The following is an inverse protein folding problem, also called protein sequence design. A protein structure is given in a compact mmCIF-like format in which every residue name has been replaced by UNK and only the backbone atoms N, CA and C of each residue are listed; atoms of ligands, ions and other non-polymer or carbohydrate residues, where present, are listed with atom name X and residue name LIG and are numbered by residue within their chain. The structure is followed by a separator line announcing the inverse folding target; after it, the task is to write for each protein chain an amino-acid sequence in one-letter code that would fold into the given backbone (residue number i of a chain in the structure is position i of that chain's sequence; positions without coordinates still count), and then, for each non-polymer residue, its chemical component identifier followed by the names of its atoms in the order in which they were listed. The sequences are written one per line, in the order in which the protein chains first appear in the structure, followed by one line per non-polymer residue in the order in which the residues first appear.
data_IF_185762075622
#
_entry.id   IF_185762075622
#
_cell.length_a   1.000
_cell.length_b   1.000
_cell.length_c   1.000
_cell.angle_alpha   90.00
_cell.angle_beta   90.00
_cell.angle_gamma   90.00
#
_symmetry.space_group_name_H-M   'P 1'
#
loop_
_entity.id
_entity.type
_entity.pdbx_description
1 polymer ?
#
# COMPACT_ATOMS: atom_id res chain seq x y z
N UNK A 1 3.81 -2.97 22.84
CA UNK A 1 3.35 -2.13 21.37
C UNK A 1 2.48 -3.01 20.72
N UNK A 2 1.15 -2.97 20.74
CA UNK A 2 0.46 -4.05 19.90
C UNK A 2 0.13 -3.96 18.20
N UNK A 3 0.32 -2.82 18.19
CA UNK A 3 0.18 -2.66 16.58
C UNK A 3 1.13 -1.39 16.20
N UNK A 4 1.65 -1.58 14.90
CA UNK A 4 2.89 -0.61 14.52
C UNK A 4 2.35 -0.54 13.19
N UNK A 5 2.60 0.95 12.72
CA UNK A 5 2.28 1.37 11.13
C UNK A 5 3.72 2.13 10.90
N UNK A 6 3.42 2.41 8.86
CA UNK A 6 4.41 3.46 8.79
C UNK A 6 3.87 4.66 7.48
N UNK A 7 3.89 5.53 8.39
CA UNK A 7 3.45 6.89 7.54
C UNK A 7 4.77 7.04 6.19
N UNK A 8 4.69 7.49 5.25
CA UNK A 8 5.17 7.88 4.18
C UNK A 8 5.61 9.32 3.86
N UNK A 9 6.84 9.96 3.91
CA UNK A 9 7.42 10.73 3.22
C UNK A 9 6.24 11.57 2.35
N UNK A 10 6.04 12.86 2.86
CA UNK A 10 5.16 13.76 2.04
C UNK A 10 3.60 13.69 2.36
N UNK A 11 3.06 12.34 3.21
CA UNK A 11 1.66 12.08 3.37
C UNK A 11 1.10 12.94 4.63
N UNK A 12 0.19 13.31 4.60
CA UNK A 12 -0.73 13.97 5.49
C UNK A 12 -1.45 13.44 6.66
N UNK A 13 -1.02 13.70 7.66
CA UNK A 13 -1.79 13.56 9.12
C UNK A 13 -2.53 14.13 9.66
N UNK A 14 -3.87 13.90 10.37
CA UNK A 14 -4.54 15.09 11.54
C UNK A 14 -3.37 14.76 12.77
N UNK A 15 -3.19 14.97 13.55
CA UNK A 15 -2.88 14.98 14.81
C UNK A 15 -3.60 15.89 15.77
N UNK A 16 -3.67 15.47 17.47
CA UNK A 16 -3.55 16.27 18.15
C UNK A 16 -1.93 16.11 19.62
N UNK A 17 -2.02 17.12 20.04
CA UNK A 17 -1.02 17.10 20.67
C UNK A 17 -0.84 16.56 22.41
N UNK A 18 0.07 15.84 22.40
CA UNK A 18 -0.14 15.07 23.59
C UNK A 18 1.88 15.32 24.41
N UNK A 19 2.26 16.49 24.20
CA UNK A 19 4.04 17.16 24.30
C UNK A 19 4.94 16.18 23.38
N UNK A 20 5.68 15.73 23.90
CA UNK A 20 6.86 14.87 22.69
C UNK A 20 6.39 13.94 22.17
N UNK A 21 5.00 13.49 22.19
CA UNK A 21 4.40 12.60 21.33
C UNK A 21 2.92 13.57 20.94
N UNK A 22 2.89 12.57 19.77
CA UNK A 22 1.60 13.14 19.07
C UNK A 22 0.47 12.06 18.91
N UNK A 23 -0.37 12.28 19.30
CA UNK A 23 -1.60 11.15 18.39
C UNK A 23 -1.52 11.48 17.08
N UNK A 24 -1.78 10.89 15.84
CA UNK A 24 -1.88 10.90 14.64
C UNK A 24 -2.61 9.82 14.44
N UNK A 25 -3.57 10.49 12.97
CA UNK A 25 -4.57 9.72 12.34
C UNK A 25 -4.44 10.05 10.83
N UNK A 26 -4.25 8.58 10.36
CA UNK A 26 -4.12 8.32 8.69
C UNK A 26 -4.79 9.00 8.08
N UNK A 27 -4.76 9.09 6.91
CA UNK A 27 -6.16 8.98 5.51
C UNK A 27 -7.02 7.90 5.41
N UNK A 28 -6.82 6.44 5.60
CA UNK A 28 -6.98 5.49 5.90
C UNK A 28 -7.25 5.19 7.03
N UNK A 29 -7.70 6.25 8.09
CA UNK A 29 -8.28 5.46 9.26
C UNK A 29 -7.89 4.93 10.65
N UNK A 30 -6.07 4.62 10.52
CA UNK A 30 -5.70 4.38 11.40
C UNK A 30 -4.70 5.52 12.44
N UNK A 31 -5.07 4.58 13.32
CA UNK A 31 -4.72 5.84 15.02
C UNK A 31 -3.41 5.00 15.34
N UNK A 32 -2.14 6.22 16.01
CA UNK A 32 -1.09 6.04 15.92
C UNK A 32 -0.61 6.95 17.12
N UNK A 33 0.85 6.45 17.39
CA UNK A 33 1.54 7.64 18.22
C UNK A 33 2.67 7.79 17.50
N UNK A 34 3.14 8.97 17.27
CA UNK A 34 4.09 9.59 16.62
C UNK A 34 5.28 10.67 17.33
N UNK A 35 6.55 10.42 17.47
CA UNK A 35 7.02 11.72 18.06
C UNK A 35 6.69 12.57 17.11
N UNK A 36 6.91 14.46 17.45
CA UNK A 36 6.39 15.11 16.94
C UNK A 36 7.25 16.08 16.13
N UNK A 37 8.57 15.14 16.26
CA UNK A 37 10.14 15.74 15.35
C UNK A 37 9.55 15.17 13.83
N UNK A 38 9.05 14.48 13.60
CA UNK A 38 9.04 13.61 12.57
C UNK A 38 7.62 14.23 11.46
N UNK A 39 6.85 14.92 12.05
CA UNK A 39 6.28 16.14 11.06
C UNK A 39 6.27 16.99 10.90
N UNK A 40 5.58 17.98 9.72
CA UNK A 40 6.00 19.12 9.78
C UNK A 40 4.71 20.13 9.88
N UNK A 41 4.31 20.95 11.22
CA UNK A 41 2.70 21.45 10.48
C UNK A 41 2.91 21.88 9.69
N UNK A 42 1.44 22.11 9.26
CA UNK A 42 0.66 22.84 7.58
C UNK A 42 -0.58 23.35 8.13
N UNK A 43 -0.77 24.47 7.83
CA UNK A 43 -2.29 25.08 7.98
C UNK A 43 -3.24 24.20 7.10
N UNK A 44 -4.45 24.23 7.43
CA UNK A 44 -5.59 23.41 6.50
C UNK A 44 -5.77 24.40 5.26
N UNK A 45 -5.31 25.54 4.92
CA UNK A 45 -5.08 26.33 4.15
C UNK A 45 -4.72 25.88 2.80
N UNK A 46 -3.03 25.45 3.13
CA UNK A 46 -1.71 24.71 2.99
C UNK A 46 -2.15 23.80 2.40
N UNK A 47 -2.96 22.76 2.88
CA UNK A 47 -3.40 21.31 2.53
C UNK A 47 -4.49 22.22 1.55
N UNK A 48 -5.26 22.65 1.42
CA UNK A 48 -6.26 22.71 0.74
C UNK A 48 -5.99 23.25 -0.92
N UNK A 49 -4.87 24.35 -0.86
CA UNK A 49 -4.29 25.22 -2.07
C UNK A 49 -2.95 23.60 -2.78
N UNK A 50 -2.61 22.15 -1.84
CA UNK A 50 -1.91 21.45 -2.28
C UNK A 50 -2.93 20.73 -3.13
N UNK A 51 -4.04 20.33 -2.42
CA UNK A 51 -4.65 19.49 -3.23
C UNK A 51 -5.51 20.13 -4.47
N UNK A 52 -5.95 21.25 -4.55
CA UNK A 52 -6.54 22.21 -5.95
C UNK A 52 -5.29 22.04 -6.52
N UNK A 53 -3.82 22.67 -6.27
CA UNK A 53 -2.79 22.54 -7.02
C UNK A 53 -2.52 21.23 -8.50
N UNK A 54 -3.14 20.24 -7.93
CA UNK A 54 -3.13 18.72 -8.66
C UNK A 54 -1.79 18.72 -9.66
N UNK A 55 -0.35 18.88 -8.76
CA UNK A 55 0.85 18.34 -9.07
C UNK A 55 1.59 17.60 -7.98
N UNK A 56 0.57 16.75 -7.16
CA UNK A 56 0.78 15.69 -6.14
C UNK A 56 1.25 14.73 -7.09
N UNK A 57 2.34 14.11 -7.11
CA UNK A 57 2.72 12.56 -7.82
C UNK A 57 3.26 11.70 -6.25
N UNK A 58 3.14 10.48 -7.03
CA UNK A 58 3.09 9.47 -6.50
C UNK A 58 4.36 7.82 -6.80
N UNK A 59 5.40 8.37 -6.01
CA UNK A 59 6.78 7.43 -6.45
C UNK A 59 5.80 5.80 -6.29
N UNK A 60 6.01 5.19 -7.78
CA UNK A 60 5.44 3.81 -8.25
C UNK A 60 6.81 2.62 -7.92
N UNK A 61 8.39 3.56 -7.93
CA UNK A 61 9.06 2.35 -7.48
C UNK A 61 9.56 1.91 -6.55
N UNK A 62 9.67 0.74 -6.24
CA UNK A 62 10.97 0.33 -4.54
C UNK A 62 11.46 1.85 -3.82
N UNK A 63 12.27 2.07 -4.48
CA UNK A 63 12.95 3.32 -4.60
C UNK A 63 13.19 4.41 -5.77
N UNK A 64 13.05 5.72 -5.02
CA UNK A 64 13.61 6.72 -6.13
C UNK A 64 14.20 7.64 -5.38
N UNK A 65 15.44 7.84 -6.51
CA UNK A 65 16.48 9.18 -5.78
C UNK A 65 16.11 10.36 -6.58
N UNK A 66 16.15 11.26 -5.67
CA UNK A 66 15.93 12.49 -5.74
C UNK A 66 16.86 13.43 -5.91
N UNK A 67 17.93 13.50 -7.44
CA UNK A 67 18.83 13.72 -7.92
C UNK A 67 19.16 15.43 -7.59
N UNK A 68 20.37 16.29 -7.22
CA UNK A 68 20.38 16.90 -7.87
C UNK A 68 20.68 17.78 -9.00
N UNK A 69 20.62 16.84 -10.11
CA UNK A 69 20.43 17.74 -11.57
C UNK A 69 20.08 16.23 -12.39
N UNK A 70 19.35 16.32 -13.87
CA UNK A 70 19.00 15.33 -14.74
C UNK A 70 19.84 14.65 -14.85
N UNK A 71 20.56 13.56 -14.01
CA UNK A 71 21.12 12.39 -14.54
C UNK A 71 21.72 11.89 -13.70
N UNK A 72 21.96 10.27 -13.96
CA UNK A 72 22.31 9.28 -13.19
C UNK A 72 23.58 9.67 -12.12
N UNK A 73 25.04 10.58 -12.72
CA UNK A 73 25.63 10.75 -11.36
C UNK A 73 26.05 11.87 -11.08
N UNK A 74 24.39 12.71 -11.16
CA UNK A 74 23.95 13.69 -9.90
C UNK A 74 24.78 13.72 -9.03
N UNK A 75 24.59 14.27 -7.56
CA UNK A 75 24.70 13.99 -6.35
C UNK A 75 23.28 13.80 -5.83
N UNK A 76 23.08 12.66 -5.50
CA UNK A 76 21.81 12.31 -4.60
C UNK A 76 21.39 13.45 -3.33
N UNK A 77 20.26 13.76 -3.15
CA UNK A 77 19.79 14.45 -2.34
C UNK A 77 18.92 13.91 -1.74
N UNK A 78 18.00 13.04 -1.75
CA UNK A 78 17.17 12.02 -0.93
C UNK A 78 17.11 11.13 -1.25
N UNK A 79 16.49 9.79 -0.99
CA UNK A 79 15.79 8.39 -1.25
C UNK A 79 14.67 8.23 -1.12
N UNK A 80 13.70 8.59 -1.71
CA UNK A 80 12.10 7.80 -1.58
C UNK A 80 11.81 6.01 -1.80
N UNK A 81 10.73 6.12 -0.96
CA UNK A 81 10.14 5.00 -1.03
C UNK A 81 8.89 4.88 -1.63
N UNK A 82 8.35 3.71 -2.27
CA UNK A 82 7.24 3.65 -3.24
C UNK A 82 6.18 3.59 -2.23
N UNK A 83 5.39 4.63 -2.29
CA UNK A 83 4.09 5.13 -2.15
C UNK A 83 4.13 6.85 -1.05
N UNK A 84 5.69 7.26 -1.44
CA UNK A 84 5.92 8.93 -0.69
C UNK A 84 5.50 9.98 -2.15
N UNK A 85 5.07 10.88 -1.20
CA UNK A 85 4.42 12.05 -2.00
C UNK A 85 5.71 13.24 -2.63
N UNK A 86 5.25 13.63 -3.24
CA UNK A 86 6.00 14.65 -4.50
C UNK A 86 5.47 15.63 -5.11
N UNK A 87 5.68 16.85 -5.03
CA UNK A 87 4.75 18.01 -6.01
C UNK A 87 6.01 18.05 -7.40
N UNK A 88 5.45 17.85 -8.38
CA UNK A 88 5.74 17.57 -9.94
C UNK A 88 5.73 18.83 -10.28
N UNK A 89 7.32 19.75 -10.93
CA UNK A 89 6.87 21.00 -11.38
C UNK A 89 7.56 20.63 -12.62
N UNK A 90 6.80 21.52 -13.18
CA UNK A 90 6.53 22.00 -15.16
C UNK A 90 8.09 21.49 -15.99
N UNK A 91 9.14 21.72 -14.81
CA UNK A 91 10.36 21.28 -15.53
C UNK A 91 10.45 20.17 -15.96
N UNK A 92 11.05 19.48 -17.08
CA UNK A 92 11.43 18.08 -17.69
C UNK A 92 13.16 18.34 -18.41
N UNK A 93 13.79 17.34 -17.90
CA UNK A 93 15.20 17.34 -18.41
C UNK A 93 15.44 15.65 -18.76
N UNK A 94 15.95 15.33 -19.41
CA UNK A 94 16.50 14.16 -19.86
C UNK A 94 15.82 12.88 -19.41
N UNK A 95 14.49 12.64 -19.00
CA UNK A 95 14.03 11.70 -18.60
C UNK A 95 13.50 11.74 -17.33
N UNK A 96 13.89 12.85 -16.74
CA UNK A 96 13.97 13.79 -15.14
C UNK A 96 12.64 14.93 -15.12
N UNK A 97 11.96 14.25 -14.19
CA UNK A 97 11.04 15.70 -13.75
C UNK A 97 11.71 16.69 -12.47
N UNK A 98 11.55 17.78 -12.30
CA UNK A 98 11.71 18.30 -11.35
C UNK A 98 10.61 18.14 -10.02
N UNK A 99 11.02 17.84 -8.86
CA UNK A 99 10.48 17.71 -7.88
C UNK A 99 10.69 18.84 -6.91
N UNK A 100 9.27 19.07 -5.78
CA UNK A 100 9.57 19.48 -4.19
C UNK A 100 9.27 18.61 -3.48
N UNK A 101 10.05 18.65 -2.78
CA UNK A 101 9.60 17.87 -1.12
C UNK A 101 8.55 18.37 -0.45
N UNK A 102 8.33 17.49 0.25
CA UNK A 102 7.15 17.82 1.95
C UNK A 102 8.00 18.96 3.07
N UNK A 103 9.35 18.55 3.17
CA UNK A 103 10.11 19.49 3.50
C UNK A 103 11.28 20.51 2.80
N UNK A 104 10.72 20.93 1.51
CA UNK A 104 11.10 22.49 1.15
C UNK A 104 12.57 21.59 0.02
N UNK A 105 13.13 20.19 -0.07
CA UNK A 105 14.45 20.20 -0.89
C UNK A 105 13.51 19.87 -2.24
N UNK A 106 14.14 20.54 -3.04
CA UNK A 106 14.11 20.16 -4.83
C UNK A 106 15.28 19.53 -5.49
N UNK A 107 14.64 18.51 -6.23
CA UNK A 107 15.65 17.98 -6.98
C UNK A 107 15.11 16.95 -8.23
N UNK A 108 15.63 16.41 -8.88
CA UNK A 108 15.14 15.50 -9.85
C UNK A 108 15.10 14.23 -9.87
N UNK A 109 14.06 13.46 -10.30
CA UNK A 109 13.61 12.14 -9.79
C UNK A 109 13.27 11.61 -11.83
N UNK A 110 13.55 10.47 -11.74
CA UNK A 110 13.08 9.64 -13.09
C UNK A 110 11.61 9.83 -13.24
N UNK A 111 10.97 10.33 -14.17
CA UNK A 111 9.39 10.30 -14.30
C UNK A 111 8.84 8.79 -14.53
N UNK A 112 9.40 8.30 -14.90
CA UNK A 112 9.31 7.17 -15.16
C UNK A 112 8.78 6.04 -13.45
N UNK A 113 9.68 7.00 -12.56
CA UNK A 113 9.31 6.78 -11.16
C UNK A 113 7.90 7.47 -10.44
N UNK A 114 7.06 8.37 -11.26
CA UNK A 114 6.10 8.57 -10.75
C UNK A 114 4.93 8.26 -11.04
N UNK A 115 3.51 8.33 -10.65
CA UNK A 115 2.62 8.50 -11.41
C UNK A 115 1.90 9.84 -10.36
N UNK A 116 0.65 10.18 -11.52
CA UNK A 116 -0.82 11.02 -10.62
C UNK A 116 -0.66 10.35 -9.66
N UNK A 117 -1.31 11.34 -8.61
CA UNK A 117 -2.16 11.23 -7.41
C UNK A 117 -3.53 10.17 -7.94
N UNK A 118 -3.92 9.06 -7.08
CA UNK A 118 -5.50 8.82 -7.28
C UNK A 118 -6.50 8.96 -5.68
N UNK A 119 -7.54 9.10 -5.96
CA UNK A 119 -7.98 9.61 -5.13
C UNK A 119 -7.98 8.49 -3.33
N UNK A 120 -7.79 7.55 -3.75
CA UNK A 120 -7.54 6.74 -2.46
C UNK A 120 -6.17 7.22 -1.73
N UNK A 121 -5.28 8.29 -2.52
CA UNK A 121 -3.78 8.43 -1.91
C UNK A 121 -4.44 9.85 -1.18
N UNK A 122 -5.66 10.56 -1.04
CA UNK A 122 -6.47 11.64 -0.83
C UNK A 122 -6.85 11.57 0.71
N UNK A 123 -6.36 12.16 1.24
CA UNK A 123 -7.33 12.87 2.56
C UNK A 123 -8.61 13.20 2.65
N UNK A 124 -9.04 12.25 3.90
CA UNK A 124 -10.44 12.21 3.63
C UNK A 124 -11.20 13.94 4.14
N UNK A 125 -10.70 15.08 3.93
CA UNK A 125 -11.37 16.11 3.79
C UNK A 125 -12.95 15.91 3.74
N UNK A 126 -13.68 16.31 4.83
CA UNK A 126 -14.70 16.59 4.81
C UNK A 126 -16.00 15.52 4.33
N UNK A 127 -15.33 14.15 3.93
CA UNK A 127 -16.51 13.22 3.96
C UNK A 127 -16.53 12.30 5.39
N UNK A 128 -17.29 11.73 5.77
CA UNK A 128 -17.20 10.38 6.02
C UNK A 128 -16.29 9.71 5.58
N UNK A 129 -15.76 8.86 7.22
CA UNK A 129 -15.39 7.54 6.70
C UNK A 129 -15.84 6.51 6.45
N UNK A 130 -16.87 6.63 6.59
CA UNK A 130 -17.88 5.30 6.00
C UNK A 130 -18.28 5.63 4.18
N UNK A 131 -18.69 6.77 4.29
CA UNK A 131 -18.87 7.09 3.16
C UNK A 131 -17.96 7.08 1.81
N UNK A 132 -16.57 7.25 2.41
CA UNK A 132 -15.50 7.11 1.18
C UNK A 132 -15.46 6.06 1.27
N UNK A 133 -15.26 4.88 2.00
CA UNK A 133 -14.62 3.42 2.18
C UNK A 133 -15.65 2.61 1.31
N UNK A 134 -17.07 2.79 1.64
CA UNK A 134 -18.04 1.84 0.98
C UNK A 134 -18.35 2.58 -0.26
N UNK A 135 -18.17 3.95 -0.56
CA UNK A 135 -18.23 4.25 -2.30
C UNK A 135 -17.33 4.15 -3.20
N UNK A 136 -15.48 3.64 -2.80
CA UNK A 136 -14.37 3.71 -3.12
C UNK A 136 -14.53 2.24 -4.69
N UNK A 137 -14.35 2.39 -5.61
CA UNK A 137 -14.29 1.71 -6.87
C UNK A 137 -12.85 1.77 -7.60
N UNK A 138 -13.02 0.97 -8.65
CA UNK A 138 -11.62 0.56 -9.53
C UNK A 138 -11.29 1.44 -9.47
N UNK A 139 -10.12 2.44 -10.44
CA UNK A 139 -9.95 3.97 -10.79
C UNK A 139 -10.83 4.13 -12.67
N UNK A 140 -11.57 4.97 -12.77
CA UNK A 140 -12.48 5.00 -14.12
C UNK A 140 -11.37 4.73 -15.17
N UNK A 141 -12.28 4.61 -15.83
CA UNK A 141 -11.41 3.39 -17.30
C UNK A 141 -10.81 2.13 -17.35
N UNK A 142 -10.76 1.06 -16.24
CA UNK A 142 -10.04 0.10 -15.92
C UNK A 142 -11.19 -0.97 -15.98
N UNK A 143 -10.84 -1.89 -15.99
CA UNK A 143 -11.59 -3.20 -16.25
C UNK A 143 -11.11 -3.86 -14.88
N UNK A 144 -12.07 -5.07 -14.34
CA UNK A 144 -11.64 -5.89 -13.39
C UNK A 144 -10.36 -6.76 -13.54
N UNK A 145 -10.39 -7.17 -15.05
CA UNK A 145 -9.45 -7.64 -15.53
C UNK A 145 -7.52 -7.13 -15.36
N UNK A 146 -8.56 -5.36 -15.79
CA UNK A 146 -7.11 -4.60 -15.82
C UNK A 146 -6.37 -4.75 -14.78
N UNK A 147 -7.06 -4.08 -13.25
CA UNK A 147 -6.91 -4.09 -12.51
C UNK A 147 -6.57 -4.99 -11.63
N UNK A 148 -6.90 -6.55 -11.80
CA UNK A 148 -6.50 -8.02 -11.23
C UNK A 148 -5.25 -7.89 -11.52
N UNK A 149 -4.87 -7.50 -12.94
CA UNK A 149 -3.04 -7.63 -13.49
C UNK A 149 -2.47 -6.74 -12.83
N UNK A 150 -3.12 -5.40 -12.65
CA UNK A 150 -2.27 -4.11 -12.02
C UNK A 150 -1.64 -4.91 -10.63
N UNK A 151 -2.88 -5.02 -9.40
CA UNK A 151 -2.72 -5.72 -8.56
C UNK A 151 -1.65 -6.56 -7.88
N UNK A 152 -1.61 -7.41 -9.01
CA UNK A 152 -0.61 -9.08 -9.12
C UNK A 152 0.75 -8.44 -9.28
N UNK A 153 1.01 -7.73 -10.45
CA UNK A 153 1.93 -7.29 -10.85
C UNK A 153 2.89 -6.37 -9.73
N UNK A 154 2.07 -5.70 -8.91
CA UNK A 154 2.48 -4.58 -8.16
C UNK A 154 2.66 -5.33 -6.71
N UNK A 155 2.39 -6.33 -6.92
CA UNK A 155 2.48 -7.67 -5.50
C UNK A 155 3.87 -8.52 -6.04
N UNK A 156 3.95 -9.04 -6.91
CA UNK A 156 5.43 -9.42 -7.54
C UNK A 156 6.52 -8.48 -7.17
N UNK A 157 6.23 -7.20 -7.34
CA UNK A 157 7.29 -6.04 -6.86
C UNK A 157 7.93 -6.27 -5.55
N UNK A 158 7.58 -7.03 -4.67
CA UNK A 158 7.90 -7.34 -3.40
C UNK A 158 8.18 -8.55 -2.93
N UNK A 159 8.15 -9.25 -4.23
CA UNK A 159 9.01 -10.92 -3.59
C UNK A 159 10.92 -10.70 -3.75
N UNK A 160 11.08 -11.21 -2.57
CA UNK A 160 12.34 -11.02 -1.82
C UNK A 160 12.38 -10.16 -1.28
N UNK A 161 11.29 -8.88 -0.19
CA UNK A 161 11.49 -7.80 0.52
C UNK A 161 11.80 -8.83 2.08
N UNK A 162 12.79 -8.28 2.72
CA UNK A 162 11.96 -9.19 4.33
C UNK A 162 10.74 -8.38 4.96
N UNK A 163 10.45 -9.50 6.16
CA UNK A 163 9.62 -9.25 6.61
C UNK A 163 10.10 -8.09 7.54
N UNK A 164 9.28 -6.99 7.79
CA UNK A 164 9.16 -6.21 8.81
C UNK A 164 7.74 -5.76 9.59
N UNK A 165 7.81 -6.15 10.75
CA UNK A 165 6.13 -5.94 11.39
C UNK A 165 5.95 -4.48 11.26
N UNK A 166 4.53 -4.28 11.38
CA UNK A 166 4.46 -2.57 10.83
C UNK A 166 4.53 -1.92 9.30
N UNK A 167 6.31 -3.08 8.62
CA UNK A 167 6.41 -2.27 7.20
C UNK A 167 5.34 -2.29 6.15
N UNK A 168 5.37 -1.06 5.53
CA UNK A 168 4.68 -0.93 4.17
C UNK A 168 5.89 -0.90 3.21
N UNK A 169 7.06 -0.36 3.32
CA UNK A 169 8.11 0.02 2.37
C UNK A 169 8.75 -1.74 1.58
N UNK A 170 9.26 -0.90 0.55
CA UNK A 170 10.12 -1.69 -0.16
C UNK A 170 11.49 -2.51 0.50
N UNK A 171 12.14 -2.19 1.47
CA UNK A 171 12.92 -2.58 2.50
C UNK A 171 12.32 -2.92 3.63
N UNK A 172 11.34 -3.55 3.73
CA UNK A 172 10.67 -4.38 4.94
C UNK A 172 9.45 -3.96 5.10
N UNK A 173 8.39 -5.20 4.66
CA UNK A 173 7.13 -5.17 4.75
C UNK A 173 6.41 -5.96 5.36
N UNK A 174 5.22 -6.29 6.14
CA UNK A 174 4.81 -7.45 6.45
C UNK A 174 3.67 -7.89 5.63
N UNK A 175 2.75 -8.76 6.02
CA UNK A 175 1.73 -9.34 5.59
C UNK A 175 0.53 -8.64 5.36
N UNK A 176 -0.22 -7.82 5.75
CA UNK A 176 -1.19 -6.73 5.62
C UNK A 176 -0.76 -5.71 4.75
N UNK A 177 0.41 -4.85 5.32
CA UNK A 177 1.28 -4.21 4.48
C UNK A 177 1.78 -4.42 2.89
N UNK A 178 2.07 -5.32 2.62
CA UNK A 178 1.67 -6.05 0.82
C UNK A 178 0.69 -5.41 0.45
N UNK A 179 -0.48 -6.27 0.94
CA UNK A 179 -1.59 -6.13 0.50
C UNK A 179 -2.23 -5.02 0.27
N UNK A 180 -2.33 -4.17 1.32
CA UNK A 180 -2.38 -2.87 1.83
C UNK A 180 -2.01 -1.88 0.32
N UNK A 181 -0.81 -2.08 0.43
CA UNK A 181 0.44 -1.24 -0.34
C UNK A 181 0.09 -1.78 -1.77
N UNK A 182 -0.15 -2.62 -2.37
CA UNK A 182 -0.71 -2.93 -3.64
C UNK A 182 -2.12 -2.43 -4.28
N UNK A 183 -3.26 -2.49 -2.99
CA UNK A 183 -4.43 -1.85 -3.48
C UNK A 183 -4.39 -0.44 -3.33
N UNK A 184 -3.85 0.20 -2.51
CA UNK A 184 -3.44 1.60 -2.85
C UNK A 184 -2.81 2.27 -3.87
N UNK A 185 -2.17 1.59 -3.91
CA UNK A 185 -0.63 1.44 -5.44
C UNK A 185 -2.02 1.73 -6.55
N UNK A 186 -2.73 0.81 -6.64
CA UNK A 186 -4.07 0.97 -7.32
C UNK A 186 -5.72 1.56 -7.20
N UNK A 187 -5.58 2.37 -6.85
CA UNK A 187 -6.54 2.89 -6.56
C UNK A 187 -7.61 2.68 -5.17
N UNK A 188 -7.29 1.59 -4.75
CA UNK A 188 -8.12 1.13 -3.67
C UNK A 188 -7.81 1.21 -2.29
N UNK A 189 -8.31 1.66 -1.44
CA UNK A 189 -8.27 1.64 -0.03
C UNK A 189 -8.91 0.30 1.14
N UNK A 190 -8.30 -0.71 1.13
CA UNK A 190 -8.29 -2.07 2.07
C UNK A 190 -7.93 -1.62 3.03
N UNK A 191 -8.49 -2.19 4.57
CA UNK A 191 -8.13 -2.22 5.97
C UNK A 191 -6.57 -2.38 5.99
N UNK A 192 -6.21 -1.82 7.20
CA UNK A 192 -4.64 -2.03 7.07
C UNK A 192 -4.06 -2.94 7.59
N UNK A 193 -5.09 -3.89 8.48
CA UNK A 193 -4.08 -5.14 9.55
C UNK A 193 -4.97 -6.24 8.49
N UNK A 194 -4.92 -7.55 8.71
CA UNK A 194 -5.09 -8.95 8.14
C UNK A 194 -6.29 -9.53 8.42
N UNK A 195 -7.23 -8.26 8.00
CA UNK A 195 -9.08 -8.87 8.81
C UNK A 195 -10.06 -8.01 7.35
N UNK A 196 -10.90 -9.01 7.05
CA UNK A 196 -11.87 -7.58 6.59
C UNK A 196 -12.79 -7.16 7.61
N UNK A 197 -12.60 -5.78 7.34
CA UNK A 197 -13.13 -4.52 8.50
C UNK A 197 -14.52 -3.93 7.54
N UNK A 198 -15.37 -4.25 8.16
CA UNK A 198 -17.03 -3.28 7.70
C UNK A 198 -16.41 -2.46 7.53
N UNK A 199 -17.47 -1.25 6.24
CA UNK A 199 -17.40 -0.74 6.06
C UNK A 199 -16.19 -0.06 4.88
N UNK A 200 -15.51 -1.07 4.96
CA UNK A 200 -14.20 -1.27 3.84
C UNK A 200 -14.91 -1.89 2.31
N UNK A 201 -14.15 -1.59 1.10
CA UNK A 201 -14.60 -2.50 0.41
C UNK A 201 -14.91 -4.15 -0.07
N UNK A 202 -13.90 -4.50 0.75
CA UNK A 202 -13.13 -5.99 0.81
C UNK A 202 -14.43 -6.50 1.59
N UNK A 203 -15.36 -8.03 0.40
CA UNK A 203 -16.37 -8.69 0.72
C UNK A 203 -15.81 -9.92 0.95
N UNK A 204 -16.04 -10.72 1.38
CA UNK A 204 -16.22 -12.35 1.89
C UNK A 204 -16.72 -13.13 0.62
N UNK A 205 -15.88 -14.05 0.15
CA UNK A 205 -16.60 -14.61 -0.96
C UNK A 205 -16.41 -16.09 -0.57
N UNK A 206 -15.75 -16.22 0.22
CA UNK A 206 -15.14 -17.84 1.21
C UNK A 206 -15.23 -17.94 2.38
N UNK A 207 -15.64 -18.78 2.95
CA UNK A 207 -15.06 -18.60 4.55
C UNK A 207 -14.95 -19.96 4.84
N UNK A 208 -14.71 -20.08 6.33
CA UNK A 208 -14.26 -21.73 7.37
C UNK A 208 -15.40 -22.30 7.29
N UNK A 209 -15.90 -23.92 7.00
CA UNK A 209 -17.03 -24.39 6.95
C UNK A 209 -17.19 -25.11 5.75
N UNK A 210 -17.32 -23.69 4.50
CA UNK A 210 -17.28 -24.35 3.15
C UNK A 210 -16.36 -25.46 2.75
N UNK A 211 -16.55 -26.14 1.55
CA UNK A 211 -15.02 -26.90 0.56
C UNK A 211 -14.61 -25.97 0.33
N UNK A 212 -13.16 -26.63 0.60
CA UNK A 212 -12.01 -26.03 0.16
C UNK A 212 -11.82 -25.92 -1.40
N UNK A 213 -12.65 -27.07 -2.17
CA UNK A 213 -12.08 -26.42 -3.43
C UNK A 213 -13.44 -25.77 -4.05
N UNK A 214 -14.00 -24.74 -3.51
CA UNK A 214 -14.60 -23.62 -3.31
C UNK A 214 -13.71 -22.52 -3.78
N UNK A 215 -12.70 -23.22 -2.89
CA UNK A 215 -11.46 -21.76 -3.12
C UNK A 215 -11.34 -21.63 -4.58
N UNK A 216 -11.04 -22.41 -4.82
CA UNK A 216 -10.11 -22.76 -6.61
C UNK A 216 -11.37 -22.27 -7.39
N UNK A 217 -12.76 -22.41 -6.88
CA UNK A 217 -13.66 -21.75 -8.06
C UNK A 217 -13.96 -20.42 -8.06
N UNK A 218 -13.80 -19.79 -6.85
CA UNK A 218 -14.75 -18.18 -6.08
C UNK A 218 -13.33 -17.28 -6.67
N UNK A 219 -12.31 -18.01 -6.21
CA UNK A 219 -11.22 -16.87 -6.07
C UNK A 219 -10.27 -16.45 -7.47
N UNK A 220 -9.83 -15.35 -7.65
CA UNK A 220 -9.73 -14.81 -8.68
C UNK A 220 -8.03 -14.04 -8.50
N UNK A 221 -7.19 -14.11 -9.35
CA UNK A 221 -6.01 -13.42 -9.29
C UNK A 221 -6.48 -12.39 -8.48
N UNK A 222 -5.60 -11.54 -7.24
CA UNK A 222 -5.77 -10.28 -6.59
C UNK A 222 -6.51 -10.49 -5.54
N UNK A 223 -7.33 -11.61 -5.21
CA UNK A 223 -8.27 -11.52 -3.85
C UNK A 223 -7.07 -12.29 -2.65
N UNK A 224 -7.89 -11.74 -1.73
CA UNK A 224 -7.18 -11.76 -0.68
C UNK A 224 -7.71 -13.12 0.56
N UNK A 225 -6.37 -14.18 0.90
CA UNK A 225 -6.77 -15.08 1.69
C UNK A 225 -6.48 -14.30 3.02
N UNK A 226 -7.37 -14.54 3.92
CA UNK A 226 -7.34 -14.62 5.70
C UNK A 226 -6.99 -15.42 6.34
N UNK A 227 -6.46 -15.20 6.75
CA UNK A 227 -5.60 -16.50 8.62
C UNK A 227 -5.52 -15.42 9.55
N UNK A 228 -5.75 -16.54 10.63
CA UNK A 228 -5.89 -15.23 12.21
C UNK A 228 -4.36 -15.07 12.21
N UNK A 229 -4.50 -13.53 12.13
CA UNK A 229 -3.18 -12.55 12.29
C UNK A 229 -2.34 -12.69 10.49
N UNK A 230 -2.87 -13.32 9.78
CA UNK A 230 -2.15 -13.25 8.59
C UNK A 230 -3.23 -13.13 7.29
N UNK A 231 -2.60 -12.42 5.87
CA UNK A 231 -2.97 -12.33 5.02
C UNK A 231 -2.23 -12.54 3.65
N UNK A 232 -2.73 -13.26 2.61
CA UNK A 232 -2.35 -12.73 1.24
C UNK A 232 -2.60 -13.04 -0.03
N UNK A 233 -1.96 -12.50 -0.74
CA UNK A 233 -2.99 -12.81 -2.06
C UNK A 233 -2.88 -13.50 -2.74
N UNK A 234 -4.17 -14.19 -3.48
CA UNK A 234 -4.49 -15.22 -4.60
C UNK A 234 -3.85 -15.02 -5.66
N UNK A 235 -3.21 -15.66 -6.26
CA UNK A 235 -2.53 -15.48 -7.47
C UNK A 235 -3.06 -16.39 -8.80
N UNK A 236 -3.13 -17.48 -9.15
CA UNK A 236 -4.06 -18.22 -9.65
C UNK A 236 -4.11 -19.89 -8.99
N UNK A 237 -4.31 -20.90 -10.15
CA UNK A 237 -3.94 -22.45 -9.59
C UNK A 237 -3.75 -22.40 -8.04
N UNK A 238 -4.27 -22.16 -7.05
CA UNK A 238 -3.99 -22.31 -5.51
C UNK A 238 -2.53 -21.77 -5.11
N UNK A 239 -2.09 -21.02 -5.98
CA UNK A 239 -0.96 -20.12 -5.25
C UNK A 239 -1.11 -18.56 -4.89
N UNK A 240 -0.30 -18.55 -3.58
CA UNK A 240 -0.64 -17.23 -2.95
C UNK A 240 0.64 -16.22 -2.89
N UNK A 241 0.75 -15.23 -2.78
CA UNK A 241 1.61 -14.35 -2.65
C UNK A 241 1.70 -13.67 -1.35
N UNK A 242 2.14 -13.62 -0.38
CA UNK A 242 2.90 -13.38 1.10
C UNK A 242 3.67 -12.89 1.98
N UNK A 243 4.24 -11.93 2.75
CA UNK A 243 5.30 -11.95 3.57
C UNK A 243 5.12 -12.69 4.66
N UNK A 244 5.76 -13.37 4.92
CA UNK A 244 5.83 -13.79 6.22
C UNK A 244 7.43 -13.89 7.78
N UNK A 245 6.57 -13.83 8.71
CA UNK A 245 7.78 -13.88 9.44
C UNK A 245 8.08 -15.15 9.92
N UNK A 246 7.49 -16.21 9.51
CA UNK A 246 8.23 -17.35 9.85
C UNK A 246 9.69 -17.60 9.62
N UNK A 247 10.54 -18.28 10.79
CA UNK A 247 11.83 -18.25 10.97
C UNK A 247 12.90 -18.92 10.05
N UNK A 248 11.78 -19.75 9.50
CA UNK A 248 12.59 -20.73 7.89
C UNK A 248 12.45 -19.64 6.76
N UNK A 249 11.93 -18.76 6.65
CA UNK A 249 11.47 -18.05 5.23
C UNK A 249 11.78 -16.53 5.54
N UNK A 250 10.80 -15.80 6.46
CA UNK A 250 11.89 -14.73 6.67
C UNK A 250 11.47 -13.08 5.34
N UNK A 251 10.31 -13.16 4.54
CA UNK A 251 10.43 -12.71 4.05
C UNK A 251 8.83 -12.64 2.76
N UNK A 252 8.85 -11.78 1.60
CA UNK A 252 7.89 -12.02 0.80
C UNK A 252 8.05 -12.89 -0.19
N UNK A 253 7.27 -13.60 -0.10
CA UNK A 253 7.65 -15.21 -1.20
C UNK A 253 5.95 -15.66 -1.89
N UNK A 254 5.99 -16.43 -2.72
CA UNK A 254 4.86 -17.42 -3.18
C UNK A 254 4.89 -18.36 -2.55
N UNK A 255 3.57 -19.44 -2.48
CA UNK A 255 3.30 -20.60 -1.88
C UNK A 255 2.17 -20.93 -2.14
N UNK A 256 1.77 -22.37 -2.09
CA UNK A 256 0.67 -22.93 -3.07
C UNK A 256 -0.20 -23.39 -1.89
N UNK A 257 -1.55 -23.55 -2.13
CA UNK A 257 -2.48 -24.18 -1.40
C UNK A 257 -2.94 -25.71 -1.54
N UNK A 258 -2.14 -25.90 -2.67
CA UNK A 258 -2.24 -27.29 -3.41
C UNK A 258 -1.47 -28.17 -2.67
N UNK A 259 -1.96 -29.37 -2.09
CA UNK A 259 -1.11 -30.28 -1.71
C UNK A 259 -0.45 -31.51 -2.49
N UNK A 260 0.90 -31.24 -2.83
CA UNK A 260 2.06 -31.85 -4.15
C UNK A 260 2.71 -31.35 -4.79
N UNK A 261 2.16 -29.15 -4.36
CA UNK A 261 3.08 -28.39 -4.72
C UNK A 261 3.91 -28.42 -3.88
N UNK A 262 5.56 -28.10 -4.56
CA UNK A 262 6.94 -27.97 -3.88
C UNK A 262 6.77 -26.84 -2.63
N UNK A 263 6.30 -25.84 -3.17
CA UNK A 263 6.05 -25.38 -2.31
C UNK A 263 4.27 -25.12 -1.33
N UNK A 264 4.12 -26.04 -1.16
CA UNK A 264 2.57 -26.09 -0.51
C UNK A 264 3.05 -26.03 1.10
N UNK A 265 1.82 -25.36 1.66
CA UNK A 265 1.86 -25.04 2.81
C UNK A 265 0.64 -25.31 3.53
N UNK A 266 0.68 -26.88 4.16
CA UNK A 266 -0.15 -27.48 5.12
C UNK A 266 -0.86 -26.41 6.10
N UNK A 267 -0.21 -26.16 7.09
CA UNK A 267 -0.48 -25.22 8.06
C UNK A 267 -0.87 -23.80 7.64
N UNK A 268 -1.63 -23.42 6.57
CA UNK A 268 -1.99 -22.42 5.97
C UNK A 268 -3.22 -22.92 5.06
N UNK A 269 -3.13 -23.92 4.30
CA UNK A 269 -4.36 -24.52 3.84
C UNK A 269 -5.15 -25.16 5.03
N UNK A 270 -4.58 -25.60 6.19
CA UNK A 270 -5.95 -25.91 7.17
C UNK A 270 -5.81 -24.96 7.92
N UNK A 271 -5.85 -23.76 7.61
CA UNK A 271 -5.78 -22.36 8.79
C UNK A 271 -6.67 -21.44 8.14
N UNK A 272 -6.86 -21.39 6.90
CA UNK A 272 -7.55 -20.75 6.21
C UNK A 272 -8.75 -20.30 6.52
N UNK A 273 -9.59 -19.13 6.78
CA UNK A 273 -10.30 -18.14 8.03
C UNK A 273 -11.77 -17.98 6.62
N UNK A 274 -11.01 -16.83 5.59
CA UNK A 274 -11.98 -16.05 4.47
C UNK A 274 -10.85 -15.96 3.54
N UNK A 275 -11.88 -15.50 2.35
CA UNK A 275 -11.27 -15.29 0.94
C UNK A 275 -12.20 -14.65 0.81
N UNK A 276 -11.34 -13.07 0.57
CA UNK A 276 -11.98 -11.62 0.76
C UNK A 276 -12.03 -11.02 -0.98
N UNK A 277 -12.95 -10.24 -2.13
CA UNK A 277 -12.69 -10.20 -2.95
C UNK A 277 -13.23 -8.43 -3.16
N UNK A 278 -12.29 -7.60 -4.07
CA UNK A 278 -13.50 -6.13 -3.72
C UNK A 278 -14.09 -6.16 -4.92
N UNK A 279 -14.49 -7.24 -5.97
CA UNK A 279 -15.43 -7.93 -6.68
C UNK A 279 -16.20 -8.57 -6.46
N UNK A 280 -17.73 -8.04 -6.07
CA UNK A 280 -18.96 -9.04 -5.52
C UNK A 280 -20.15 -9.04 -6.26
#
# INVERSE_FOLDING_TARGET
IRDRDEVFFGWSVMWEDKGEWIEVWTHYGYRGWMERNLIEEKSREWMEEREKAGNTYVVTRGFADVMRGARVQARMLETLGRGCFVEKMEETENGYCRVKLANGISGFVPEAALRKRLDSDRFLWGKSEERFFVEQGIPEGWSEEKFRRKVVECAKGYLGCQYRWGGKAADGIDCSGVVFMVYLMNGVLIWRDADIREGYPMKAIWREGEEMCLVEERAKAGDLLFWRGHVGMYLEDGRYLHCTGHEKVFGCRVNSLRRGDEDFREDLAEALKVVGSVFS
#
